data_IF_605363899837
#
_entry.id   IF_605363899837
#
_cell.length_a   1.000
_cell.length_b   1.000
_cell.length_c   1.000
_cell.angle_alpha   90.00
_cell.angle_beta   90.00
_cell.angle_gamma   90.00
#
_symmetry.space_group_name_H-M   'P 1'
#
loop_
_entity.id
_entity.type
_entity.pdbx_description
1 polymer ?
#
# COMPACT_ATOMS: atom_id res chain seq x y z
N UNK A 1 6.13 8.19 3.35
CA UNK A 1 6.16 6.76 4.64
C UNK A 1 6.44 5.59 4.30
N UNK A 2 6.05 5.33 2.82
CA UNK A 2 6.99 3.49 2.30
C UNK A 2 8.51 3.80 2.55
N UNK A 3 8.74 4.72 1.52
CA UNK A 3 10.26 5.39 1.52
C UNK A 3 10.95 5.75 2.61
N UNK A 4 10.52 5.67 4.15
CA UNK A 4 10.86 6.24 5.22
C UNK A 4 11.12 4.89 5.60
N UNK A 5 10.42 4.17 5.52
CA UNK A 5 10.60 2.38 5.88
C UNK A 5 11.54 1.55 5.20
N UNK A 6 11.29 1.76 4.03
CA UNK A 6 12.41 0.92 3.25
C UNK A 6 13.77 2.01 3.39
N UNK A 7 13.92 2.93 3.68
CA UNK A 7 14.86 3.80 4.08
C UNK A 7 15.72 2.88 5.32
N UNK A 8 14.98 2.86 6.65
CA UNK A 8 15.48 2.79 7.89
C UNK A 8 15.58 1.09 7.44
N UNK A 9 15.15 0.35 6.68
CA UNK A 9 14.94 -1.49 6.10
C UNK A 9 16.64 -1.38 5.19
N UNK A 10 16.92 -0.44 4.72
CA UNK A 10 18.08 -0.14 4.23
C UNK A 10 19.13 -0.06 4.63
N UNK A 11 19.09 0.91 5.98
CA UNK A 11 20.09 1.03 7.09
C UNK A 11 20.36 0.17 7.90
N UNK A 12 20.12 -1.32 7.69
CA UNK A 12 20.16 -2.01 8.82
C UNK A 12 19.17 -2.87 9.88
N UNK A 13 18.19 -2.19 9.92
CA UNK A 13 17.31 -1.84 10.76
C UNK A 13 16.54 -3.21 10.71
N UNK A 14 16.59 -3.75 11.85
CA UNK A 14 16.11 -5.29 12.18
C UNK A 14 14.58 -5.19 13.32
N UNK A 15 14.45 -3.89 13.70
CA UNK A 15 13.41 -3.84 14.70
C UNK A 15 12.37 -3.55 13.96
N UNK A 16 11.99 -3.83 12.43
CA UNK A 16 10.91 -3.57 11.64
C UNK A 16 10.48 -4.93 10.96
N UNK A 17 9.39 -5.53 11.87
CA UNK A 17 9.18 -7.27 11.69
C UNK A 17 8.04 -6.89 10.75
N UNK A 18 7.52 -5.76 10.23
CA UNK A 18 6.23 -5.92 9.16
C UNK A 18 5.82 -4.04 9.09
N UNK A 19 4.69 -4.32 7.85
CA UNK A 19 4.17 -3.19 7.90
C UNK A 19 3.24 -3.90 7.39
N UNK A 20 1.40 -2.68 7.27
CA UNK A 20 0.27 -2.63 7.20
C UNK A 20 -0.09 -1.66 5.84
N UNK A 21 -0.67 -2.41 5.01
CA UNK A 21 -1.11 -1.12 3.93
C UNK A 21 -2.50 -1.51 3.42
N UNK A 22 -3.24 -0.53 3.13
CA UNK A 22 -4.64 -0.46 2.49
C UNK A 22 -5.12 -0.16 1.22
N UNK A 23 -4.97 -1.40 0.59
CA UNK A 23 -4.75 -1.34 -0.88
C UNK A 23 -6.44 -2.19 -1.72
N UNK A 24 -6.68 -1.48 -2.93
CA UNK A 24 -7.92 -1.94 -3.51
C UNK A 24 -7.34 -1.69 -5.16
N UNK A 25 -8.20 -2.46 -6.12
CA UNK A 25 -8.19 -2.43 -7.28
C UNK A 25 -7.96 -0.60 -8.07
N UNK A 26 -9.14 0.08 -7.26
CA UNK A 26 -9.01 1.09 -7.80
C UNK A 26 -8.49 2.29 -6.37
N UNK A 27 -7.77 3.19 -6.49
CA UNK A 27 -7.35 4.14 -5.43
C UNK A 27 -9.14 4.76 -4.92
N UNK A 28 -8.80 4.98 -3.43
CA UNK A 28 -9.65 5.71 -2.87
C UNK A 28 -11.03 5.48 -2.36
N UNK A 29 -11.66 5.95 -2.03
CA UNK A 29 -13.02 5.19 -1.75
C UNK A 29 -14.01 5.89 -2.37
N UNK A 30 -15.64 5.00 -2.21
CA UNK A 30 -16.50 5.24 -2.69
C UNK A 30 -17.87 5.77 -1.50
N UNK A 31 -18.80 6.24 -2.04
CA UNK A 31 -19.86 6.29 -0.81
C UNK A 31 -20.84 5.34 -1.54
N UNK A 32 -21.66 4.43 -0.72
CA UNK A 32 -22.51 3.97 -1.11
C UNK A 32 -23.86 4.52 -0.91
N UNK A 33 -24.54 4.98 -2.40
CA UNK A 33 -25.64 5.57 -2.39
C UNK A 33 -27.02 5.08 -3.09
N UNK A 34 -28.01 4.82 -2.04
CA UNK A 34 -29.19 3.68 -2.93
C UNK A 34 -29.37 3.93 -4.28
N UNK A 35 -29.54 3.04 -5.01
CA UNK A 35 -30.18 3.39 -6.57
C UNK A 35 -28.65 3.13 -7.40
N UNK A 36 -27.55 3.67 -7.01
CA UNK A 36 -26.74 3.93 -7.71
C UNK A 36 -25.62 2.48 -7.67
N UNK A 37 -24.78 2.79 -8.89
CA UNK A 37 -24.06 0.90 -8.68
C UNK A 37 -22.92 1.88 -8.23
N UNK A 38 -22.08 0.97 -7.59
CA UNK A 38 -20.64 0.93 -7.32
C UNK A 38 -19.64 0.76 -8.50
N UNK A 39 -18.79 1.40 -7.97
CA UNK A 39 -16.95 1.18 -8.79
C UNK A 39 -17.02 0.46 -8.12
N UNK A 40 -16.95 -0.94 -9.70
CA UNK A 40 -16.13 -2.20 -9.23
C UNK A 40 -15.19 -2.05 -8.78
N UNK A 41 -14.12 -2.86 -7.54
CA UNK A 41 -12.64 -2.63 -6.83
C UNK A 41 -12.28 -1.04 -6.67
N UNK A 42 -13.31 -0.42 -5.66
CA UNK A 42 -12.91 0.52 -5.03
C UNK A 42 -13.47 0.73 -3.53
N UNK A 43 -12.91 1.04 -2.27
CA UNK A 43 -13.35 0.41 -0.84
C UNK A 43 -14.39 1.32 -0.75
N UNK A 44 -15.25 1.11 -0.01
CA UNK A 44 -16.33 1.68 0.81
C UNK A 44 -16.27 2.25 2.06
N UNK A 45 -14.44 1.48 2.57
CA UNK A 45 -14.63 2.12 3.69
C UNK A 45 -13.74 3.56 3.58
N UNK A 46 -12.14 2.97 3.91
CA UNK A 46 -11.22 3.91 3.94
C UNK A 46 -11.00 4.00 2.85
N UNK A 47 -9.61 4.99 2.33
CA UNK A 47 -9.24 5.33 0.74
C UNK A 47 -7.95 4.38 0.74
N UNK A 48 -8.19 3.39 -0.28
CA UNK A 48 -7.35 2.78 -0.54
C UNK A 48 -5.92 2.95 -1.72
N UNK A 49 -4.89 2.69 -1.85
CA UNK A 49 -4.02 2.12 -3.01
C UNK A 49 -4.45 1.77 -3.95
N UNK A 50 -4.23 2.15 -5.15
CA UNK A 50 -4.24 1.59 -6.63
C UNK A 50 -3.59 0.39 -6.32
N UNK A 51 -4.43 -0.43 -7.25
CA UNK A 51 -3.07 -2.10 -7.94
C UNK A 51 -1.37 -1.53 -8.03
N UNK A 52 -1.64 -0.42 -9.09
CA UNK A 52 -0.02 -0.48 -9.46
C UNK A 52 0.68 0.28 -8.48
N UNK A 53 0.09 1.06 -7.27
CA UNK A 53 0.86 1.41 -6.16
C UNK A 53 1.17 0.75 -5.30
N UNK A 54 0.22 -0.63 -5.45
CA UNK A 54 0.69 -1.80 -4.56
C UNK A 54 1.75 -2.51 -5.17
N UNK A 55 1.84 -2.67 -6.23
CA UNK A 55 3.14 -3.20 -7.06
C UNK A 55 4.10 -2.69 -6.37
N UNK A 56 4.12 -1.31 -7.26
CA UNK A 56 5.15 -0.17 -6.79
C UNK A 56 5.70 -0.23 -5.37
N UNK A 57 4.55 -0.68 -4.34
CA UNK A 57 5.18 -0.47 -3.06
C UNK A 57 5.62 -2.06 -2.42
N UNK A 58 5.40 -2.81 -3.52
CA UNK A 58 5.57 -4.52 -2.73
C UNK A 58 7.27 -4.29 -3.22
N UNK A 59 7.01 -3.86 -4.23
CA UNK A 59 8.66 -4.10 -5.59
C UNK A 59 9.68 -3.35 -4.65
N UNK A 60 9.29 -2.16 -4.02
CA UNK A 60 10.34 -1.44 -2.94
C UNK A 60 10.99 -1.91 -1.82
N UNK A 61 9.41 -2.31 -1.30
CA UNK A 61 9.84 -3.07 -0.04
C UNK A 61 10.75 -4.15 -0.07
N UNK A 62 10.42 -5.09 -1.63
CA UNK A 62 11.36 -6.33 -1.67
C UNK A 62 12.87 -5.85 -1.97
N UNK A 63 13.31 -4.92 -2.64
CA UNK A 63 14.40 -4.69 -2.78
C UNK A 63 15.41 -3.28 -1.55
N UNK A 64 14.51 -3.15 -0.83
CA UNK A 64 14.86 -2.61 0.58
C UNK A 64 15.04 -3.85 1.56
N UNK A 65 14.76 -4.97 1.71
CA UNK A 65 14.83 -5.81 2.34
C UNK A 65 16.40 -6.56 1.91
N UNK A 66 16.00 -6.86 0.45
CA UNK A 66 17.17 -7.23 -0.30
C UNK A 66 18.88 -6.94 -0.28
N UNK A 67 18.83 -5.46 -0.12
CA UNK A 67 19.25 -4.41 0.03
C UNK A 67 20.38 -4.14 1.92
N UNK A 68 19.72 -4.44 2.97
CA UNK A 68 19.97 -4.06 4.05
C UNK A 68 21.12 -4.81 4.17
N UNK A 69 21.81 -3.33 4.54
CA UNK A 69 23.13 -3.64 5.36
C UNK A 69 23.82 -4.35 6.59
#
# INVERSE_FOLDING_TARGET
>A
MCADICQQIRAGSTAIAGIMAESFLQEGTQKVVPGQPLTWGQSITDPCLSWEDSERLLSELAAATATRL
#
